data_IF_718144336927
#
_entry.id   IF_718144336927
#
_cell.length_a   1.000
_cell.length_b   1.000
_cell.length_c   1.000
_cell.angle_alpha   90.00
_cell.angle_beta   90.00
_cell.angle_gamma   90.00
#
_symmetry.space_group_name_H-M   'P 1'
#
loop_
_entity.id
_entity.type
_entity.pdbx_description
1 polymer ?
#
# COMPACT_ATOMS: atom_id res chain seq x y z
N UNK A 1 29.15 -11.09 52.55
CA UNK A 1 27.86 -11.84 51.43
C UNK A 1 27.70 -11.59 50.17
N UNK A 2 28.23 -11.83 48.80
CA UNK A 2 27.62 -11.29 47.60
C UNK A 2 26.54 -11.89 47.52
N UNK A 3 25.44 -11.41 46.52
CA UNK A 3 24.14 -11.50 46.11
C UNK A 3 23.96 -12.69 45.55
N UNK A 4 24.18 -13.78 45.57
CA UNK A 4 23.99 -15.56 45.19
C UNK A 4 22.68 -15.13 43.92
N UNK A 5 22.38 -14.43 43.73
CA UNK A 5 21.27 -14.05 42.80
C UNK A 5 22.00 -13.24 41.59
N UNK A 6 22.82 -12.57 41.68
CA UNK A 6 23.49 -12.17 40.43
C UNK A 6 24.16 -12.65 39.48
N UNK A 7 24.77 -14.04 39.99
CA UNK A 7 24.90 -15.27 39.34
C UNK A 7 23.55 -15.99 38.37
N UNK A 8 24.03 -15.97 37.31
CA UNK A 8 23.34 -17.02 36.49
C UNK A 8 22.81 -18.41 37.41
N UNK A 9 22.11 -18.75 37.58
CA UNK A 9 21.25 -19.95 38.07
C UNK A 9 22.40 -21.52 37.55
N UNK A 10 22.46 -21.08 35.93
CA UNK A 10 23.28 -22.21 35.52
C UNK A 10 24.96 -22.34 35.71
N UNK A 11 24.92 -21.43 35.82
CA UNK A 11 26.69 -20.94 36.42
C UNK A 11 26.79 -21.36 37.27
N UNK A 12 26.01 -21.05 38.31
CA UNK A 12 26.41 -21.34 40.23
C UNK A 12 25.89 -23.05 40.11
N UNK A 13 24.99 -23.34 39.19
CA UNK A 13 24.71 -24.91 39.39
C UNK A 13 25.89 -25.73 39.07
N UNK A 14 26.55 -25.01 37.75
CA UNK A 14 28.38 -26.06 37.27
C UNK A 14 29.69 -25.88 38.12
N UNK A 15 29.40 -24.48 39.19
CA UNK A 15 30.25 -24.36 40.50
C UNK A 15 29.99 -26.04 41.36
N UNK A 16 28.78 -25.52 41.85
CA UNK A 16 28.34 -27.30 42.65
C UNK A 16 28.41 -27.87 42.22
N UNK A 17 28.40 -28.63 41.04
CA UNK A 17 28.55 -29.53 40.16
C UNK A 17 29.85 -30.11 40.16
N UNK A 18 30.98 -29.18 40.12
CA UNK A 18 32.51 -29.51 40.12
C UNK A 18 33.01 -29.65 41.43
N UNK A 19 32.61 -28.58 42.56
CA UNK A 19 32.78 -29.71 43.77
C UNK A 19 32.40 -30.42 43.93
N UNK A 20 31.40 -31.08 44.01
CA UNK A 20 30.74 -32.60 44.28
C UNK A 20 31.37 -33.83 43.47
N UNK A 21 32.04 -32.99 42.20
CA UNK A 21 32.96 -34.33 41.44
C UNK A 21 34.19 -34.31 42.13
N UNK A 22 34.83 -33.10 42.71
CA UNK A 22 35.88 -32.96 43.74
C UNK A 22 36.05 -33.49 44.80
N UNK A 23 35.01 -33.74 45.62
CA UNK A 23 34.57 -34.37 47.07
C UNK A 23 34.62 -35.58 46.55
N UNK A 24 33.74 -36.46 45.67
CA UNK A 24 33.72 -37.71 45.14
C UNK A 24 35.05 -38.10 44.84
N UNK A 25 36.22 -37.75 43.78
CA UNK A 25 37.21 -37.91 44.14
C UNK A 25 38.05 -38.32 45.06
N UNK A 26 38.00 -37.46 46.55
CA UNK A 26 38.73 -37.50 47.39
C UNK A 26 37.70 -38.49 48.03
N UNK A 27 36.82 -39.05 48.28
CA UNK A 27 35.96 -39.92 48.73
C UNK A 27 36.25 -41.38 48.09
N UNK A 28 36.74 -41.44 47.09
CA UNK A 28 37.11 -42.42 46.07
C UNK A 28 38.68 -43.38 46.50
N UNK A 29 39.30 -41.88 46.68
CA UNK A 29 41.13 -41.85 46.78
C UNK A 29 41.37 -42.51 48.25
N UNK A 30 40.29 -42.65 49.25
CA UNK A 30 40.53 -42.75 50.51
C UNK A 30 39.91 -43.90 50.38
N UNK A 31 38.43 -44.69 49.44
CA UNK A 31 39.02 -46.02 49.42
C UNK A 31 39.71 -46.73 48.78
N UNK A 32 40.16 -46.48 47.94
CA UNK A 32 41.57 -46.64 47.14
C UNK A 32 42.46 -47.40 48.15
N UNK A 33 42.99 -45.68 48.99
CA UNK A 33 43.88 -46.32 50.15
C UNK A 33 43.70 -46.92 51.20
N UNK A 34 42.10 -46.83 51.75
CA UNK A 34 41.79 -48.02 52.44
C UNK A 34 41.67 -49.58 51.83
N UNK A 35 41.51 -49.73 50.53
CA UNK A 35 41.70 -51.07 50.47
C UNK A 35 42.88 -51.58 49.68
N UNK A 36 43.66 -50.65 50.12
CA UNK A 36 45.57 -50.93 49.87
C UNK A 36 46.02 -50.84 50.88
N UNK A 37 45.13 -50.80 52.29
CA UNK A 37 45.90 -51.64 54.08
C UNK A 37 46.59 -50.40 54.25
N UNK A 38 46.63 -48.94 53.62
CA UNK A 38 47.07 -48.02 53.99
C UNK A 38 46.05 -47.02 54.85
N UNK A 39 45.94 -47.25 55.78
CA UNK A 39 45.03 -46.02 56.39
C UNK A 39 45.41 -44.92 56.34
N UNK A 40 44.74 -43.54 55.60
CA UNK A 40 45.38 -42.72 55.47
C UNK A 40 45.10 -41.59 57.51
N UNK A 41 46.03 -40.62 57.61
CA UNK A 41 45.41 -40.10 59.04
C UNK A 41 44.47 -39.57 58.97
N UNK A 42 44.15 -39.79 60.48
CA UNK A 42 42.74 -39.35 60.63
C UNK A 42 42.27 -37.63 60.31
N UNK A 43 43.18 -37.06 60.47
CA UNK A 43 43.49 -35.39 60.47
C UNK A 43 43.33 -35.38 58.68
N UNK A 44 43.66 -36.09 57.51
CA UNK A 44 43.65 -35.60 56.58
C UNK A 44 42.81 -35.99 55.80
N UNK A 45 42.12 -36.95 55.54
CA UNK A 45 41.01 -37.69 55.33
C UNK A 45 39.95 -38.25 55.73
N UNK A 46 38.73 -37.44 56.40
CA UNK A 46 37.66 -37.35 57.30
C UNK A 46 36.37 -37.61 56.35
N UNK A 47 35.75 -39.56 55.88
CA UNK A 47 34.75 -39.54 55.21
C UNK A 47 33.68 -39.35 55.84
N UNK A 48 33.60 -39.40 56.59
CA UNK A 48 32.30 -38.42 57.18
C UNK A 48 31.54 -37.21 56.92
N UNK A 49 32.88 -36.63 57.04
CA UNK A 49 32.96 -35.20 56.55
C UNK A 49 32.43 -35.17 55.14
N UNK A 50 33.37 -35.62 54.08
CA UNK A 50 33.02 -35.43 53.02
C UNK A 50 32.00 -35.81 52.60
N UNK A 51 31.48 -37.08 53.25
CA UNK A 51 29.94 -37.67 52.91
C UNK A 51 29.15 -36.34 53.49
N UNK A 52 28.77 -35.58 54.68
CA UNK A 52 28.29 -35.02 55.13
C UNK A 52 28.15 -33.32 54.11
N UNK A 53 29.02 -33.24 53.98
CA UNK A 53 29.62 -31.75 52.58
C UNK A 53 28.54 -32.75 51.20
N UNK A 54 29.09 -33.57 51.18
CA UNK A 54 28.51 -34.25 49.88
C UNK A 54 27.01 -33.89 49.86
N UNK A 55 26.18 -34.28 50.94
CA UNK A 55 24.42 -34.00 51.39
C UNK A 55 24.19 -33.24 51.43
N UNK A 56 25.00 -32.06 51.69
CA UNK A 56 24.78 -30.73 52.13
C UNK A 56 24.58 -30.19 50.50
N UNK A 57 25.63 -30.00 49.44
CA UNK A 57 25.96 -29.95 48.34
C UNK A 57 24.58 -30.29 47.29
N UNK A 58 24.71 -31.33 47.74
CA UNK A 58 23.36 -32.41 47.13
C UNK A 58 22.12 -31.64 47.35
N UNK A 59 21.57 -31.03 47.86
CA UNK A 59 20.52 -30.26 48.68
C UNK A 59 20.92 -28.79 48.14
N UNK A 60 21.93 -28.37 48.26
CA UNK A 60 21.99 -27.03 46.61
C UNK A 60 21.84 -27.21 45.31
N UNK A 61 22.37 -28.28 44.66
CA UNK A 61 21.96 -28.74 43.52
C UNK A 61 20.84 -29.21 43.57
N UNK A 62 19.83 -29.42 44.36
CA UNK A 62 18.50 -29.75 44.42
C UNK A 62 17.34 -28.06 44.69
N UNK A 63 17.76 -27.57 45.43
CA UNK A 63 17.24 -26.11 44.85
C UNK A 63 17.23 -25.45 44.06
N UNK A 64 18.74 -25.59 43.24
CA UNK A 64 19.24 -24.70 42.10
C UNK A 64 18.32 -25.65 40.81
N UNK A 65 18.33 -26.44 41.19
CA UNK A 65 17.54 -27.45 40.01
C UNK A 65 16.06 -27.17 40.01
N UNK A 66 15.32 -26.62 41.15
CA UNK A 66 14.03 -26.19 41.41
C UNK A 66 14.15 -24.68 40.42
N UNK A 67 14.54 -23.88 40.94
CA UNK A 67 14.55 -22.43 40.05
C UNK A 67 14.44 -22.70 38.61
N UNK A 68 16.02 -23.45 38.07
CA UNK A 68 16.11 -23.92 36.56
C UNK A 68 14.49 -24.22 36.02
N UNK A 69 14.02 -25.15 36.65
CA UNK A 69 12.65 -25.55 36.28
C UNK A 69 11.68 -24.27 36.06
N UNK A 70 11.91 -23.53 37.32
CA UNK A 70 10.95 -22.41 37.29
C UNK A 70 10.92 -21.42 36.13
N UNK A 71 12.32 -21.17 35.93
CA UNK A 71 13.29 -20.22 35.36
C UNK A 71 12.60 -20.98 33.47
N UNK A 72 12.34 -22.37 33.27
CA UNK A 72 11.89 -22.58 31.92
C UNK A 72 10.34 -22.74 32.37
N UNK A 73 9.65 -22.88 33.20
CA UNK A 73 8.31 -22.56 32.80
C UNK A 73 8.07 -21.08 32.71
N UNK A 74 8.56 -20.44 33.06
CA UNK A 74 8.19 -18.64 32.54
C UNK A 74 9.14 -18.54 31.49
N UNK A 75 9.96 -19.25 31.12
CA UNK A 75 10.42 -18.61 29.21
C UNK A 75 9.18 -19.63 28.58
N UNK A 76 8.42 -20.63 29.42
CA UNK A 76 7.57 -20.76 28.06
C UNK A 76 6.35 -19.98 28.18
N UNK A 77 5.80 -19.39 29.27
CA UNK A 77 4.83 -18.73 29.23
C UNK A 77 5.50 -17.19 28.62
N UNK A 78 6.35 -16.34 28.29
CA UNK A 78 7.37 -15.60 27.61
C UNK A 78 7.23 -15.99 26.25
N UNK A 79 7.42 -17.13 25.60
CA UNK A 79 6.61 -17.50 24.60
C UNK A 79 5.72 -17.98 24.02
N UNK A 80 4.97 -17.93 24.63
CA UNK A 80 3.29 -18.11 24.62
C UNK A 80 3.00 -16.84 24.39
N UNK A 81 3.17 -15.82 25.21
CA UNK A 81 2.82 -14.57 24.84
C UNK A 81 3.31 -13.45 23.88
N UNK A 82 4.65 -13.74 23.55
CA UNK A 82 5.59 -13.52 22.52
C UNK A 82 4.41 -13.59 21.32
N UNK A 83 3.72 -14.84 20.88
CA UNK A 83 3.26 -15.93 20.05
C UNK A 83 1.75 -15.04 19.96
N UNK A 84 0.96 -14.73 21.16
CA UNK A 84 -0.25 -13.75 21.35
C UNK A 84 -0.11 -12.61 20.48
N UNK A 85 1.39 -12.01 21.40
CA UNK A 85 1.22 -10.73 20.97
C UNK A 85 1.64 -10.51 19.18
N UNK A 86 2.45 -10.91 18.59
CA UNK A 86 2.55 -11.27 17.26
C UNK A 86 1.71 -11.43 16.27
N UNK A 87 0.08 -12.41 16.84
CA UNK A 87 -0.71 -12.41 15.91
C UNK A 87 -1.67 -10.91 16.53
N UNK A 88 -1.97 -10.68 17.75
CA UNK A 88 -2.81 -9.38 17.82
C UNK A 88 -2.08 -8.07 16.27
N UNK A 89 -0.63 -8.06 16.65
CA UNK A 89 -0.29 -7.48 15.83
C UNK A 89 -0.30 -7.47 14.38
N UNK A 90 -0.27 -8.67 13.90
CA UNK A 90 -0.54 -9.12 12.02
C UNK A 90 -2.36 -8.53 12.05
N UNK A 91 -2.68 -8.58 13.21
CA UNK A 91 -4.59 -8.38 13.13
C UNK A 91 -4.59 -6.73 12.89
N UNK A 92 -3.82 -5.96 13.54
CA UNK A 92 -3.64 -4.42 13.81
C UNK A 92 -3.29 -3.80 11.99
N UNK A 93 -2.11 -4.51 11.54
CA UNK A 93 -1.69 -4.45 10.15
C UNK A 93 -3.00 -4.58 9.15
N UNK A 94 -3.42 -6.17 9.25
CA UNK A 94 -4.69 -6.67 8.29
C UNK A 94 -5.68 -4.87 8.54
N UNK A 95 -6.30 -4.69 10.02
CA UNK A 95 -6.78 -3.77 10.15
C UNK A 95 -6.56 -2.82 9.71
N UNK A 96 -5.40 -2.39 9.97
CA UNK A 96 -4.61 -0.63 9.28
C UNK A 96 -4.88 -0.53 7.25
N UNK A 97 -4.67 -1.68 7.06
CA UNK A 97 -4.62 -2.12 5.65
C UNK A 97 -6.01 -2.11 5.17
N UNK A 98 -7.15 -2.80 5.68
CA UNK A 98 -8.77 -2.77 5.49
C UNK A 98 -9.46 -1.16 5.63
N UNK A 99 -9.04 -0.69 6.77
CA UNK A 99 -9.27 0.88 6.80
C UNK A 99 -8.51 1.69 5.68
N UNK A 100 -7.35 1.61 5.09
CA UNK A 100 -6.99 2.50 4.53
C UNK A 100 -7.74 2.41 2.95
N UNK A 101 -7.86 1.43 2.83
CA UNK A 101 -8.84 0.65 1.07
C UNK A 101 -10.06 1.18 1.10
N UNK A 102 -11.09 1.02 2.62
CA UNK A 102 -12.06 2.01 2.85
C UNK A 102 -12.03 3.00 2.87
N UNK A 103 -11.10 3.73 3.26
CA UNK A 103 -10.63 4.78 3.15
C UNK A 103 -10.50 5.69 1.86
N UNK A 104 -9.82 5.07 0.84
CA UNK A 104 -9.31 5.06 -0.80
C UNK A 104 -10.77 4.72 -1.24
N UNK A 105 -11.84 3.70 -0.94
CA UNK A 105 -13.19 3.68 -1.55
C UNK A 105 -13.92 4.77 -0.99
N UNK A 106 -13.93 5.27 0.06
CA UNK A 106 -14.31 6.53 0.20
C UNK A 106 -14.37 7.93 -0.77
N UNK A 107 -12.89 8.33 -0.97
CA UNK A 107 -12.54 9.53 -0.90
C UNK A 107 -12.20 9.50 -2.61
N UNK A 108 -12.27 8.02 -3.64
CA UNK A 108 -12.42 7.84 -4.96
C UNK A 108 -13.98 8.85 -5.16
N UNK A 109 -14.99 8.12 -4.81
CA UNK A 109 -16.58 8.55 -5.51
C UNK A 109 -16.93 10.20 -5.37
N UNK A 110 -16.29 10.56 -3.35
CA UNK A 110 -16.51 11.93 -3.59
C UNK A 110 -15.59 13.00 -4.63
N UNK A 111 -14.54 12.44 -4.65
CA UNK A 111 -13.89 13.48 -6.04
C UNK A 111 -15.08 13.22 -7.30
N UNK A 112 -15.23 12.31 -7.73
CA UNK A 112 -15.77 12.05 -9.15
C UNK A 112 -17.14 12.60 -8.96
N UNK A 113 -17.91 12.28 -8.22
CA UNK A 113 -19.10 13.15 -7.64
C UNK A 113 -19.06 14.65 -7.63
N UNK A 114 -18.42 15.66 -6.99
CA UNK A 114 -17.43 16.57 -6.93
C UNK A 114 -17.71 17.38 -8.78
N UNK A 115 -16.00 16.54 -8.83
CA UNK A 115 -16.07 16.62 -10.60
C UNK A 115 -17.89 16.56 -11.47
N UNK A 116 -18.52 15.97 -11.48
CA UNK A 116 -19.87 15.67 -11.92
C UNK A 116 -20.70 17.01 -11.35
N UNK A 117 -21.10 17.06 -10.13
CA UNK A 117 -21.78 18.45 -9.65
C UNK A 117 -21.31 19.69 -10.32
N UNK A 118 -20.26 20.16 -10.52
CA UNK A 118 -19.48 21.12 -11.18
C UNK A 118 -19.61 21.66 -12.39
N UNK A 119 -19.27 19.74 -13.06
CA UNK A 119 -19.74 19.54 -14.41
C UNK A 119 -21.47 19.80 -14.74
N UNK A 120 -22.38 19.74 -13.79
CA UNK A 120 -23.70 19.57 -14.09
C UNK A 120 -24.30 21.30 -13.74
N UNK A 121 -23.27 22.05 -12.97
CA UNK A 121 -23.75 23.17 -12.38
C UNK A 121 -23.13 24.40 -13.80
N UNK A 122 -22.21 23.72 -14.36
CA UNK A 122 -21.64 24.69 -15.46
C UNK A 122 -22.79 24.31 -16.84
N UNK A 123 -23.52 23.20 -16.87
CA UNK A 123 -24.05 22.62 -18.01
C UNK A 123 -25.56 23.89 -18.05
N UNK A 124 -25.49 24.16 -19.55
CA UNK A 124 -26.76 24.97 -19.62
C UNK A 124 -28.05 24.27 -19.57
N UNK A 125 -29.45 24.58 -18.80
CA UNK A 125 -30.28 23.90 -18.76
C UNK A 125 -30.79 23.89 -19.84
N UNK A 126 -30.91 22.38 -20.56
CA UNK A 126 -31.59 22.47 -21.93
C UNK A 126 -33.24 21.77 -21.56
N UNK A 127 -33.96 22.25 -22.59
CA UNK A 127 -35.59 21.78 -21.80
C UNK A 127 -35.49 20.19 -22.66
N UNK A 128 -36.10 19.13 -21.79
CA UNK A 128 -36.31 18.05 -22.02
C UNK A 128 -36.98 17.98 -23.84
N UNK A 129 -38.20 18.61 -23.48
CA UNK A 129 -38.88 18.36 -24.74
C UNK A 129 -37.94 19.28 -26.24
N UNK A 130 -37.08 19.94 -25.97
CA UNK A 130 -35.70 20.04 -27.35
C UNK A 130 -35.01 18.88 -27.49
N UNK A 131 -34.94 18.30 -26.52
CA UNK A 131 -33.70 16.78 -26.88
C UNK A 131 -34.56 15.84 -27.02
N UNK A 132 -35.86 15.57 -26.84
CA UNK A 132 -37.00 14.42 -27.77
C UNK A 132 -37.43 14.78 -29.17
N UNK A 133 -37.65 16.13 -29.35
CA UNK A 133 -37.97 16.27 -30.58
C UNK A 133 -36.55 16.22 -31.39
N UNK A 134 -35.42 16.88 -31.35
CA UNK A 134 -34.29 16.41 -32.03
C UNK A 134 -33.54 15.50 -31.72
N UNK A 135 -33.80 14.24 -31.33
CA UNK A 135 -33.58 13.06 -31.03
C UNK A 135 -34.43 12.30 -31.89
N UNK A 136 -35.91 12.92 -31.93
CA UNK A 136 -36.54 12.09 -32.63
C UNK A 136 -36.22 12.77 -34.22
N UNK A 137 -35.49 13.90 -34.38
CA UNK A 137 -35.55 14.29 -35.80
C UNK A 137 -34.37 13.70 -36.57
N UNK A 138 -33.49 13.59 -35.68
CA UNK A 138 -31.60 12.71 -36.02
C UNK A 138 -32.32 10.82 -35.83
N UNK A 139 -33.34 10.29 -34.87
CA UNK A 139 -33.44 8.82 -34.75
C UNK A 139 -33.31 8.17 -36.23
N UNK A 140 -34.24 9.40 -37.34
CA UNK A 140 -34.47 8.70 -38.78
C UNK A 140 -32.96 8.70 -39.38
N UNK A 141 -32.74 9.29 -39.46
CA UNK A 141 -31.26 9.33 -40.33
C UNK A 141 -29.97 8.77 -39.52
N UNK A 142 -29.55 8.30 -38.08
CA UNK A 142 -29.04 7.84 -37.37
C UNK A 142 -28.87 6.02 -37.48
N UNK A 143 -30.07 5.76 -37.51
CA UNK A 143 -31.10 4.19 -37.51
C UNK A 143 -31.09 3.83 -38.90
N UNK A 144 -30.30 2.52 -39.23
CA UNK A 144 -30.86 1.58 -40.35
C UNK A 144 -32.46 0.86 -40.03
N UNK A 145 -33.27 0.53 -41.11
CA UNK A 145 -34.30 -0.38 -40.69
C UNK A 145 -34.06 -1.75 -40.40
N UNK A 146 -34.70 -2.13 -39.47
CA UNK A 146 -34.53 -3.88 -39.02
C UNK A 146 -34.36 -4.75 -40.10
N UNK A 147 -33.32 -5.22 -40.50
CA UNK A 147 -33.39 -6.50 -41.50
C UNK A 147 -32.73 -5.18 -43.19
N UNK A 148 -32.68 -4.30 -43.02
CA UNK A 148 -31.99 -3.26 -43.77
C UNK A 148 -30.41 -3.92 -44.72
N UNK A 149 -30.41 -4.25 -46.15
CA UNK A 149 -29.05 -4.68 -46.70
C UNK A 149 -28.74 -3.68 -47.71
N UNK A 150 -27.19 -3.24 -47.50
CA UNK A 150 -27.14 -2.13 -48.72
C UNK A 150 -27.47 -1.97 -49.62
N UNK A 151 -27.91 -3.34 -50.25
CA UNK A 151 -28.51 -3.57 -51.80
C UNK A 151 -29.96 -2.91 -52.20
N UNK A 152 -30.88 -2.63 -50.93
CA UNK A 152 -31.57 -2.18 -50.49
C UNK A 152 -32.36 -0.69 -50.47
N UNK A 153 -32.89 0.22 -50.88
CA UNK A 153 -32.64 1.82 -50.60
C UNK A 153 -33.41 1.61 -49.20
N UNK A 154 -32.97 2.79 -48.38
CA UNK A 154 -33.15 3.42 -47.13
C UNK A 154 -34.49 3.91 -46.79
N UNK A 155 -35.73 3.49 -47.44
CA UNK A 155 -37.09 3.56 -47.73
C UNK A 155 -37.42 5.31 -47.31
N UNK A 156 -38.21 5.10 -46.59
CA UNK A 156 -38.57 6.42 -45.75
C UNK A 156 -37.41 6.81 -44.69
N UNK A 157 -36.15 6.17 -44.39
CA UNK A 157 -35.31 6.64 -43.56
C UNK A 157 -34.25 7.97 -44.31
N UNK A 158 -33.98 8.90 -43.86
CA UNK A 158 -32.71 9.63 -44.64
C UNK A 158 -31.43 9.12 -44.71
N UNK A 159 -30.74 9.19 -45.87
CA UNK A 159 -29.09 8.94 -45.28
C UNK A 159 -28.18 9.55 -44.75
N UNK A 160 -27.24 8.45 -43.89
CA UNK A 160 -26.46 9.56 -42.68
C UNK A 160 -25.44 9.99 -43.29
N UNK A 161 -25.73 11.00 -44.48
CA UNK A 161 -25.26 11.72 -44.96
C UNK A 161 -25.79 12.39 -46.37
N UNK A 162 -25.80 13.76 -46.20
CA UNK A 162 -26.73 14.31 -47.89
C UNK A 162 -26.01 13.67 -48.67
N UNK A 163 -26.95 13.20 -49.87
CA UNK A 163 -26.52 12.80 -51.15
C UNK A 163 -26.17 14.25 -51.83
N UNK A 164 -25.65 14.01 -53.32
CA UNK A 164 -24.90 14.87 -53.88
C UNK A 164 -26.27 15.85 -54.45
N UNK A 165 -27.37 14.48 -54.95
CA UNK A 165 -28.78 15.21 -55.27
C UNK A 165 -29.39 16.40 -54.08
N UNK A 166 -29.36 15.62 -53.06
CA UNK A 166 -29.62 16.79 -51.87
C UNK A 166 -28.83 17.89 -51.83
N UNK A 167 -27.71 17.90 -52.21
CA UNK A 167 -26.60 18.82 -51.82
C UNK A 167 -27.13 19.85 -52.90
N UNK A 168 -27.44 19.58 -54.02
CA UNK A 168 -27.52 20.24 -55.60
C UNK A 168 -28.89 20.99 -55.74
N UNK A 169 -29.62 19.74 -55.30
CA UNK A 169 -31.35 20.67 -55.02
C UNK A 169 -31.87 21.21 -53.89
N UNK A 170 -30.39 21.43 -52.86
CA UNK A 170 -30.92 22.71 -51.39
C UNK A 170 -30.84 24.02 -52.31
N UNK A 171 -31.17 25.04 -51.37
CA UNK A 171 -31.15 25.93 -51.16
C UNK A 171 -29.87 27.04 -51.92
N UNK A 172 -28.61 26.44 -51.24
CA UNK A 172 -27.29 26.84 -51.57
C UNK A 172 -27.00 26.15 -53.25
N UNK A 173 -27.81 25.01 -53.42
CA UNK A 173 -27.25 24.54 -54.88
C UNK A 173 -27.97 25.72 -55.82
N UNK A 174 -29.02 25.82 -55.68
CA UNK A 174 -30.09 27.10 -56.47
C UNK A 174 -29.43 28.37 -56.46
N UNK A 175 -29.25 28.54 -55.22
CA UNK A 175 -28.29 30.64 -55.34
C UNK A 175 -27.21 30.40 -56.67
N UNK A 176 -26.38 29.31 -56.68
CA UNK A 176 -25.40 29.09 -57.33
C UNK A 176 -25.93 28.96 -59.38
N UNK A 177 -26.95 28.85 -59.18
CA UNK A 177 -27.56 28.50 -60.73
C UNK A 177 -28.33 29.49 -61.41
N UNK A 178 -28.54 30.51 -60.12
CA UNK A 178 -29.61 31.19 -60.92
C UNK A 178 -28.61 32.28 -61.48
N UNK A 179 -28.36 32.64 -62.40
CA UNK A 179 -28.01 33.61 -63.33
C UNK A 179 -28.24 35.13 -62.50
N UNK A 180 -27.04 35.89 -61.77
CA UNK A 180 -27.75 36.76 -61.60
C UNK A 180 -28.74 37.78 -62.62
N UNK A 181 -29.91 38.10 -62.40
CA UNK A 181 -30.80 39.13 -62.89
C UNK A 181 -30.20 40.76 -62.82
N UNK A 182 -29.28 40.57 -63.62
CA UNK A 182 -28.64 42.03 -63.93
C UNK A 182 -29.44 42.09 -65.16
N UNK A 183 -29.69 43.57 -64.53
CA UNK A 183 -30.04 44.39 -65.98
C UNK A 183 -28.61 44.90 -66.75
N UNK A 184 -29.45 45.24 -68.27
CA UNK A 184 -28.64 44.90 -69.46
C UNK A 184 -27.75 46.25 -68.58
N UNK A 185 -26.48 45.83 -68.77
CA UNK A 185 -25.08 47.40 -69.41
C UNK A 185 -24.28 46.80 -70.30
N UNK A 186 -23.65 46.66 -71.31
CA UNK A 186 -22.93 46.24 -72.11
C UNK A 186 -21.67 47.21 -71.61
N UNK A 187 -20.24 47.15 -71.77
CA UNK A 187 -19.37 46.14 -72.50
C UNK A 187 -17.66 46.78 -71.96
N UNK A 188 -17.34 45.55 -71.02
CA UNK A 188 -15.89 45.52 -71.64
C UNK A 188 -14.61 46.36 -71.92
N UNK A 189 -13.38 45.93 -72.45
CA UNK A 189 -12.68 44.40 -71.29
C UNK A 189 -11.38 44.99 -70.66
N UNK A 190 -10.61 43.75 -70.29
CA UNK A 190 -9.65 43.21 -69.87
C UNK A 190 -8.28 43.80 -69.08
N UNK A 191 -8.33 43.27 -68.09
CA UNK A 191 -6.87 42.91 -67.52
C UNK A 191 -6.67 41.74 -66.66
N UNK A 192 -5.25 41.47 -67.20
CA UNK A 192 -4.72 40.11 -66.54
C UNK A 192 -4.59 40.00 -64.83
N UNK A 193 -4.27 38.74 -64.61
CA UNK A 193 -2.87 38.02 -63.53
C UNK A 193 -3.35 38.33 -62.29
N UNK A 194 -3.31 37.83 -61.47
CA UNK A 194 -2.20 36.78 -60.78
C UNK A 194 -3.18 35.35 -59.64
N UNK A 195 -2.89 34.76 -59.99
CA UNK A 195 -3.20 33.53 -59.02
C UNK A 195 -1.89 33.61 -57.79
N UNK A 196 -2.32 33.76 -56.73
CA UNK A 196 -1.45 33.82 -55.62
C UNK A 196 -2.06 32.99 -54.34
N UNK A 197 -2.18 32.24 -53.83
CA UNK A 197 -2.41 31.53 -52.77
C UNK A 197 -2.15 32.26 -51.81
N UNK A 198 -3.42 32.61 -50.62
CA UNK A 198 -2.92 32.51 -49.44
C UNK A 198 -3.65 32.50 -48.05
N UNK A 199 -3.16 30.82 -48.02
CA UNK A 199 -3.45 29.94 -46.88
C UNK A 199 -2.69 30.72 -45.90
N UNK A 200 -3.48 31.43 -44.98
CA UNK A 200 -2.79 32.11 -43.45
C UNK A 200 -2.30 30.99 -42.94
N UNK A 201 -0.84 31.45 -42.36
CA UNK A 201 -0.62 30.59 -41.74
C UNK A 201 -0.39 31.13 -40.11
N UNK A 202 -1.96 31.27 -39.56
CA UNK A 202 -2.24 32.05 -38.05
C UNK A 202 -2.78 30.89 -37.34
N UNK A 203 -3.04 29.89 -37.85
CA UNK A 203 -3.86 28.41 -37.03
C UNK A 203 -3.01 27.28 -36.98
N UNK A 204 -1.78 26.96 -37.10
CA UNK A 204 -0.90 26.30 -36.96
C UNK A 204 0.36 26.30 -35.95
N UNK A 205 0.45 27.40 -35.28
CA UNK A 205 1.22 27.60 -33.99
C UNK A 205 1.21 27.83 -32.87
N UNK A 206 -0.25 27.61 -32.59
CA UNK A 206 -0.88 27.39 -31.22
C UNK A 206 -1.11 26.03 -30.86
N UNK A 207 -1.01 24.87 -31.68
CA UNK A 207 -1.29 23.68 -31.24
C UNK A 207 0.46 23.10 -31.39
N UNK A 208 1.16 23.59 -31.54
CA UNK A 208 2.69 23.29 -31.14
C UNK A 208 3.21 23.65 -30.07
N UNK A 209 2.83 24.67 -29.32
CA UNK A 209 3.19 25.32 -28.02
C UNK A 209 2.44 24.59 -26.89
N UNK A 210 1.05 23.76 -27.21
CA UNK A 210 0.73 22.75 -26.29
C UNK A 210 1.19 21.59 -25.94
N UNK A 211 2.13 20.69 -27.26
CA UNK A 211 2.65 19.71 -26.79
C UNK A 211 3.69 19.72 -26.09
N UNK A 212 4.04 21.21 -26.34
CA UNK A 212 6.05 20.85 -25.68
C UNK A 212 5.96 21.17 -23.79
N UNK A 213 5.03 21.60 -23.64
CA UNK A 213 5.01 21.82 -22.33
C UNK A 213 3.98 20.21 -21.59
N UNK A 214 4.17 19.57 -22.07
CA UNK A 214 3.07 18.56 -21.68
C UNK A 214 4.26 16.97 -21.55
N UNK A 215 5.57 17.67 -22.22
CA UNK A 215 6.41 16.57 -22.30
C UNK A 215 7.59 16.50 -21.21
N UNK A 216 7.86 18.59 -20.36
CA UNK A 216 8.69 18.43 -19.28
C UNK A 216 7.94 18.22 -18.09
N UNK A 217 7.00 18.00 -17.84
CA UNK A 217 5.86 17.33 -16.48
C UNK A 217 6.16 15.90 -16.21
N UNK A 218 6.78 14.87 -17.35
CA UNK A 218 7.44 13.72 -17.36
C UNK A 218 8.65 12.91 -16.52
N UNK A 219 9.62 14.19 -16.63
CA UNK A 219 10.71 13.56 -16.30
C UNK A 219 11.05 14.22 -14.44
N UNK A 220 10.44 14.02 -13.66
CA UNK A 220 10.31 14.37 -12.28
C UNK A 220 9.89 12.97 -11.69
N UNK A 221 10.38 11.91 -12.09
CA UNK A 221 10.30 10.45 -11.10
C UNK A 221 11.71 10.03 -10.72
N UNK A 222 12.32 10.24 -9.85
CA UNK A 222 13.44 9.68 -9.27
C UNK A 222 13.85 8.20 -9.63
N UNK A 223 15.07 7.71 -10.18
CA UNK A 223 15.37 6.41 -9.25
C UNK A 223 17.08 7.23 -8.54
N UNK A 224 16.86 7.60 -6.98
CA UNK A 224 18.10 6.91 -6.52
C UNK A 224 17.66 6.25 -4.99
N UNK A 225 17.60 5.17 -5.68
CA UNK A 225 17.69 3.98 -4.15
C UNK A 225 19.60 4.17 -3.50
N UNK A 226 19.37 4.90 -2.94
CA UNK A 226 20.76 4.98 -1.93
C UNK A 226 20.16 4.63 -0.53
N UNK A 227 20.73 3.59 -0.04
CA UNK A 227 20.79 2.60 1.50
C UNK A 227 20.94 3.48 2.49
N UNK A 228 20.45 4.31 3.83
CA UNK A 228 20.95 4.61 4.91
C UNK A 228 19.98 4.44 5.55
N UNK A 229 20.84 3.68 7.28
CA UNK A 229 19.39 2.79 7.88
C UNK A 229 18.81 4.41 9.01
N UNK A 230 17.60 4.18 9.41
CA UNK A 230 16.99 5.06 10.39
C UNK A 230 17.52 4.93 11.78
N UNK A 231 17.92 5.85 12.36
CA UNK A 231 17.74 6.01 13.69
C UNK A 231 16.39 6.17 14.40
N UNK A 232 16.06 5.15 15.22
CA UNK A 232 14.39 5.09 15.86
C UNK A 232 14.88 5.54 17.27
N UNK A 233 14.62 7.34 17.39
CA UNK A 233 14.93 7.53 18.33
C UNK A 233 13.74 8.93 18.62
N UNK A 234 13.03 9.14 17.63
CA UNK A 234 12.30 10.38 17.67
C UNK A 234 10.78 10.30 17.76
N UNK A 235 9.95 8.78 18.08
CA UNK A 235 8.64 8.35 18.11
C UNK A 235 8.39 8.12 19.96
N UNK A 236 8.95 8.21 20.47
CA UNK A 236 8.69 8.04 21.99
C UNK A 236 8.46 9.16 22.72
N UNK A 237 8.86 10.49 22.32
CA UNK A 237 8.39 11.51 22.66
C UNK A 237 6.54 12.32 22.36
N UNK A 238 5.94 12.07 21.45
CA UNK A 238 4.92 12.35 21.74
C UNK A 238 3.50 11.61 22.16
N UNK A 239 3.97 10.57 22.49
CA UNK A 239 3.09 9.34 23.76
C UNK A 239 3.18 9.69 25.23
N UNK A 240 3.57 11.01 25.43
CA UNK A 240 3.42 11.23 26.71
C UNK A 240 2.56 12.44 27.17
N UNK A 241 1.57 12.48 26.62
CA UNK A 241 0.73 13.06 27.05
C UNK A 241 -0.90 13.01 26.73
N UNK A 242 -0.98 11.77 26.86
CA UNK A 242 -2.45 10.85 27.30
C UNK A 242 -2.54 9.86 27.96
N UNK A 243 -2.06 10.00 29.16
CA UNK A 243 -1.89 9.15 30.26
C UNK A 243 -2.82 10.03 31.10
N UNK A 244 -3.61 10.97 31.42
CA UNK A 244 -4.80 11.66 32.27
C UNK A 244 -5.94 11.53 32.47
N UNK A 245 -6.51 11.14 31.71
CA UNK A 245 -7.97 10.66 31.22
C UNK A 245 -8.81 9.51 31.82
N UNK A 246 -7.78 8.58 31.66
CA UNK A 246 -8.33 7.08 31.86
C UNK A 246 -8.89 6.67 33.73
N UNK A 247 -8.93 7.30 34.42
CA UNK A 247 -8.93 7.35 35.62
C UNK A 247 -10.43 7.63 36.26
N UNK A 248 -11.35 7.89 35.54
CA UNK A 248 -12.73 8.39 35.63
C UNK A 248 -13.92 7.73 35.02
N UNK A 249 -14.34 6.78 35.04
CA UNK A 249 -15.01 5.61 34.49
C UNK A 249 -15.17 3.94 35.40
N UNK A 250 -14.41 4.16 36.46
CA UNK A 250 -14.60 3.14 37.38
C UNK A 250 -14.43 3.91 38.82
N UNK A 251 -15.78 4.37 38.98
CA UNK A 251 -16.31 4.35 40.47
C UNK A 251 -17.74 4.46 40.17
#
# INVERSE_FOLDING_TARGET
MEDSSAIPARDRARVELREIESLVRLLIQYFDLSASGRMPSEDVLQPDRIAQELIERQKVLRSIAGELVQHQNMNKLIEKVRASLQREEQKLVQLGGTLREAELRLQGPDMDHEARIAALEGAKKVNVKDIVELAAKIGSSYSAPPNWTPTEPLGNRLPPAPTEEMMRSGHLGKVRMDPPKLALAESQPASACILSQAISPFLLRKSQRRCDAALRTADSVCPLISRKPTPWRSILRTLKFCKRDFCKVLK
#
